data_IF_770542954199
#
_entry.id   IF_770542954199
#
_cell.length_a   1.000
_cell.length_b   1.000
_cell.length_c   1.000
_cell.angle_alpha   90.00
_cell.angle_beta   90.00
_cell.angle_gamma   90.00
#
_symmetry.space_group_name_H-M   'P 1'
#
loop_
_entity.id
_entity.type
_entity.pdbx_description
1 polymer ?
#
# COMPACT_ATOMS: atom_id res chain seq x y z
N UNK A 1 -21.75 -2.78 7.40
CA UNK A 1 -21.07 -4.49 6.98
C UNK A 1 -20.72 -5.37 7.93
N UNK A 2 -20.05 -4.58 9.51
CA UNK A 2 -19.49 -5.81 10.36
C UNK A 2 -20.26 -5.14 11.47
N UNK A 3 -21.63 -5.27 12.23
CA UNK A 3 -22.05 -4.37 13.20
C UNK A 3 -22.94 -5.21 14.32
N UNK A 4 -22.08 -6.41 14.03
CA UNK A 4 -23.28 -7.98 15.20
C UNK A 4 -22.29 -8.86 15.65
N UNK A 5 -21.02 -8.90 15.19
CA UNK A 5 -20.12 -9.82 15.25
C UNK A 5 -18.54 -9.24 15.48
N UNK A 6 -17.95 -10.36 16.21
CA UNK A 6 -16.44 -9.67 15.93
C UNK A 6 -15.09 -10.56 15.25
N UNK A 7 -14.80 -9.94 14.38
CA UNK A 7 -13.92 -10.08 13.47
C UNK A 7 -12.39 -10.50 14.19
N UNK A 8 -12.15 -11.76 13.74
CA UNK A 8 -10.75 -12.39 14.39
C UNK A 8 -9.54 -11.57 14.20
N UNK A 9 -9.77 -11.59 13.21
CA UNK A 9 -8.48 -10.52 12.18
C UNK A 9 -8.71 -10.20 10.77
N UNK A 10 -8.47 -9.04 10.58
CA UNK A 10 -8.40 -8.41 9.67
C UNK A 10 -7.17 -7.81 9.20
N UNK A 11 -6.51 -8.07 7.74
CA UNK A 11 -5.13 -7.28 7.51
C UNK A 11 -5.32 -6.42 6.10
N UNK A 12 -4.45 -5.38 6.20
CA UNK A 12 -4.72 -4.33 5.35
C UNK A 12 -3.28 -4.64 4.47
N UNK A 13 -3.06 -5.08 3.35
CA UNK A 13 -1.82 -5.36 2.88
C UNK A 13 -1.61 -4.37 1.55
N UNK A 14 -0.46 -3.47 1.55
CA UNK A 14 -0.28 -2.50 0.77
C UNK A 14 0.82 -3.41 -0.64
N UNK A 15 0.02 -2.92 -1.60
CA UNK A 15 1.52 -3.03 -2.60
C UNK A 15 2.41 -2.46 -3.00
N UNK A 16 3.45 -2.99 -3.20
CA UNK A 16 4.69 -2.23 -2.91
C UNK A 16 5.84 -2.70 -4.02
N UNK A 17 6.73 -2.27 -4.27
CA UNK A 17 8.10 -2.23 -5.35
C UNK A 17 9.05 -2.63 -4.81
N UNK A 18 10.35 -3.36 -4.99
CA UNK A 18 11.43 -3.23 -4.86
C UNK A 18 12.54 -2.67 -5.87
N UNK A 19 13.29 -1.79 -5.84
CA UNK A 19 14.60 -1.35 -6.14
C UNK A 19 15.72 -1.68 -6.32
N UNK A 20 16.36 -2.35 -6.96
CA UNK A 20 18.25 -3.03 -6.52
C UNK A 20 18.92 -1.99 -6.07
N UNK A 21 18.72 -0.51 -6.30
CA UNK A 21 19.64 0.50 -5.71
C UNK A 21 19.34 1.08 -4.69
N UNK A 22 17.47 1.28 -4.82
CA UNK A 22 17.11 2.03 -3.16
C UNK A 22 15.68 1.47 -2.48
N UNK A 23 16.07 -0.22 -2.59
CA UNK A 23 15.71 -0.92 -1.70
C UNK A 23 13.86 -1.04 -1.59
N UNK A 24 13.10 -0.82 -0.79
CA UNK A 24 11.71 -0.50 -0.91
C UNK A 24 11.24 0.65 -0.94
N UNK A 25 10.14 0.88 -1.56
CA UNK A 25 9.59 1.70 -2.55
C UNK A 25 7.78 1.45 -2.23
N UNK A 26 6.84 2.62 -1.73
CA UNK A 26 5.28 2.12 -1.11
C UNK A 26 4.75 2.29 -2.48
N UNK A 27 3.35 1.29 -3.64
CA UNK A 27 2.67 1.44 -3.80
C UNK A 27 3.80 0.68 -5.01
N UNK A 28 2.70 0.80 -6.19
CA UNK A 28 3.48 -0.38 -7.38
C UNK A 28 3.92 0.67 -8.36
N UNK A 29 4.94 0.09 -8.54
CA UNK A 29 6.09 1.06 -9.81
C UNK A 29 6.77 0.02 -10.27
N UNK A 30 6.51 -0.11 -11.31
CA UNK A 30 7.66 -1.02 -12.44
C UNK A 30 9.29 -0.81 -12.64
N UNK A 31 8.85 0.95 -12.76
CA UNK A 31 10.46 1.84 -12.68
C UNK A 31 10.53 2.39 -11.46
N UNK A 32 11.71 2.65 -11.39
CA UNK A 32 12.52 3.49 -9.63
C UNK A 32 12.20 4.94 -9.90
N UNK A 33 10.80 5.26 -9.61
CA UNK A 33 10.95 6.89 -9.28
C UNK A 33 12.35 7.71 -9.05
N UNK A 34 13.48 7.25 -8.11
CA UNK A 34 14.24 7.65 -7.40
C UNK A 34 15.47 7.62 -8.63
N UNK A 35 15.50 6.53 -8.97
CA UNK A 35 17.07 6.84 -9.79
C UNK A 35 17.05 7.62 -10.84
N UNK A 36 17.85 8.14 -11.11
CA UNK A 36 18.37 9.02 -11.76
C UNK A 36 18.52 8.22 -13.43
N UNK A 37 18.92 7.07 -13.54
CA UNK A 37 18.26 6.39 -14.94
C UNK A 37 17.20 5.42 -15.08
N UNK A 38 16.74 5.12 -15.75
CA UNK A 38 15.57 4.23 -15.36
C UNK A 38 15.68 2.95 -15.16
N UNK A 39 14.82 2.43 -13.87
CA UNK A 39 15.47 1.20 -13.28
C UNK A 39 14.08 0.24 -13.12
N UNK A 40 14.37 -0.97 -13.60
CA UNK A 40 13.35 -1.80 -13.50
C UNK A 40 13.03 -2.15 -11.49
N UNK A 41 11.82 -2.18 -11.53
CA UNK A 41 11.74 -3.09 -9.91
C UNK A 41 10.36 -3.78 -9.93
N UNK A 42 10.81 -4.84 -9.05
CA UNK A 42 9.89 -6.02 -8.65
C UNK A 42 8.75 -5.59 -8.08
N UNK A 43 7.17 -5.30 -8.84
CA UNK A 43 6.03 -5.25 -7.81
C UNK A 43 5.89 -6.84 -6.84
N UNK A 44 5.40 -6.50 -5.82
CA UNK A 44 4.82 -7.71 -4.53
C UNK A 44 3.60 -7.00 -4.68
N UNK A 45 3.06 -8.33 -4.37
CA UNK A 45 1.41 -8.17 -4.00
C UNK A 45 1.26 -9.76 -2.96
N UNK A 46 0.08 -9.37 -2.44
CA UNK A 46 -0.46 -10.42 -2.08
C UNK A 46 -1.19 -11.14 -2.67
N UNK A 47 -1.04 -12.69 -3.07
CA UNK A 47 -2.17 -13.44 -4.02
C UNK A 47 -2.93 -14.36 -3.13
N UNK A 48 -2.57 -15.03 -2.40
CA UNK A 48 -3.41 -15.92 -1.19
C UNK A 48 -3.04 -16.26 -0.43
N UNK A 49 -2.25 -15.35 0.28
CA UNK A 49 -1.93 -15.32 1.69
C UNK A 49 -0.78 -14.70 2.40
N UNK A 50 0.49 -14.91 1.22
CA UNK A 50 1.61 -14.77 1.11
C UNK A 50 2.50 -13.50 -0.17
N UNK A 51 3.28 -12.73 -0.19
CA UNK A 51 3.75 -11.74 -0.68
C UNK A 51 4.47 -12.60 -1.96
N UNK A 52 3.76 -12.26 -3.02
CA UNK A 52 5.46 -12.24 -4.42
C UNK A 52 5.26 -11.66 -5.30
N UNK A 53 6.08 -11.74 -6.17
CA UNK A 53 6.34 -10.90 -7.27
C UNK A 53 5.47 -10.73 -8.39
N UNK A 54 4.68 -9.93 -8.76
CA UNK A 54 3.58 -10.18 -10.02
C UNK A 54 4.14 -10.44 -11.39
N UNK A 55 5.15 -9.86 -11.49
CA UNK A 55 5.82 -10.63 -12.81
C UNK A 55 5.72 -12.23 -12.86
N UNK A 56 5.78 -13.18 -11.72
CA UNK A 56 5.65 -14.51 -11.86
C UNK A 56 4.19 -15.19 -11.88
N UNK A 57 3.35 -14.03 -11.89
CA UNK A 57 1.93 -14.41 -11.44
C UNK A 57 1.47 -15.10 -12.91
N UNK A 58 0.60 -16.04 -12.83
CA UNK A 58 -0.03 -17.09 -14.16
C UNK A 58 -1.07 -15.70 -14.77
N UNK A 59 -1.34 -15.89 -15.83
CA UNK A 59 -2.34 -14.80 -17.03
C UNK A 59 -3.02 -14.78 -15.93
N UNK A 60 -4.64 -15.37 -15.48
CA UNK A 60 -5.30 -15.53 -14.69
C UNK A 60 -5.49 -14.30 -13.19
N UNK A 61 -4.57 -14.54 -12.45
CA UNK A 61 -3.96 -13.78 -11.82
C UNK A 61 -3.45 -12.39 -11.90
N UNK A 62 -2.55 -12.42 -13.04
CA UNK A 62 -1.98 -10.67 -13.42
C UNK A 62 -3.55 -10.06 -13.86
N UNK A 63 -4.25 -10.59 -14.87
CA UNK A 63 -5.77 -10.51 -14.47
C UNK A 63 -6.58 -9.54 -13.49
N UNK A 64 -6.68 -10.55 -12.63
CA UNK A 64 -7.33 -10.47 -11.12
C UNK A 64 -6.33 -9.02 -10.59
N UNK A 65 -4.95 -8.98 -10.80
CA UNK A 65 -4.12 -7.65 -10.27
C UNK A 65 -4.88 -6.64 -11.02
N UNK A 66 -5.34 -6.67 -11.54
CA UNK A 66 -5.14 -5.58 -12.41
C UNK A 66 -6.47 -5.19 -12.40
N UNK A 67 -7.38 -5.48 -12.01
CA UNK A 67 -8.85 -5.33 -11.72
C UNK A 67 -9.14 -5.05 -10.32
N UNK A 68 -8.20 -4.67 -9.88
CA UNK A 68 -7.99 -4.44 -8.14
C UNK A 68 -8.21 -2.95 -8.31
N UNK A 69 -8.78 -2.76 -7.09
CA UNK A 69 -8.93 -1.35 -6.79
C UNK A 69 -8.66 -0.69 -5.48
N UNK A 70 -7.29 -0.16 -5.41
CA UNK A 70 -6.31 0.39 -4.51
C UNK A 70 -7.20 1.63 -3.77
N UNK A 71 -7.06 1.24 -2.12
CA UNK A 71 -7.50 2.30 -1.34
C UNK A 71 -6.91 3.53 -1.62
N UNK A 72 -7.06 4.90 -1.98
CA UNK A 72 -6.44 6.05 -1.78
C UNK A 72 -6.48 6.35 -0.52
N UNK A 73 -5.75 6.64 0.55
CA UNK A 73 -5.78 7.69 1.29
C UNK A 73 -5.81 8.79 1.33
N UNK A 74 -6.99 9.92 1.45
CA UNK A 74 -6.86 11.40 1.32
C UNK A 74 -6.05 11.68 2.45
N UNK A 75 -4.86 12.68 1.78
CA UNK A 75 -3.76 13.26 3.01
C UNK A 75 -4.76 14.71 3.24
N UNK A 76 -5.26 14.33 4.90
CA UNK A 76 -5.40 15.96 4.87
C UNK A 76 -4.61 16.50 5.41
N UNK A 77 -4.28 17.76 4.71
CA UNK A 77 -3.11 18.87 4.76
C UNK A 77 -2.44 18.67 6.77
N UNK A 78 -1.45 18.89 6.85
CA UNK A 78 -1.14 18.84 8.18
C UNK A 78 -1.40 19.61 8.98
N UNK A 79 -2.35 20.69 8.56
CA UNK A 79 -2.50 22.25 9.25
C UNK A 79 -3.60 22.10 9.90
N UNK A 80 -4.74 20.70 9.96
CA UNK A 80 -5.18 20.21 11.14
C UNK A 80 -5.15 19.52 11.85
N UNK A 81 -3.73 18.80 11.69
CA UNK A 81 -3.54 17.95 12.67
C UNK A 81 -2.96 18.18 13.95
N UNK A 82 -2.63 19.99 14.38
CA UNK A 82 -1.96 20.30 15.22
C UNK A 82 -3.48 20.87 16.07
N UNK A 83 -3.95 21.23 15.87
CA UNK A 83 -5.52 21.80 16.51
C UNK A 83 -6.23 20.66 17.29
N UNK A 84 -6.61 19.56 16.62
CA UNK A 84 -7.15 18.22 17.48
C UNK A 84 -5.88 17.91 18.85
N UNK A 85 -4.35 17.50 18.15
CA UNK A 85 -3.82 17.31 19.35
C UNK A 85 -3.31 18.34 20.77
N UNK A 86 -3.89 19.51 20.44
CA UNK A 86 -4.15 20.81 21.26
C UNK A 86 -5.26 20.60 22.23
N UNK A 87 -6.43 20.53 21.20
CA UNK A 87 -7.57 20.67 22.18
C UNK A 87 -7.82 19.04 23.01
N UNK A 88 -7.25 17.90 22.92
CA UNK A 88 -7.05 16.80 23.99
C UNK A 88 -5.99 16.96 25.13
N UNK A 89 -5.16 18.09 24.79
CA UNK A 89 -4.70 18.70 26.19
C UNK A 89 -5.24 19.56 27.10
N UNK A 90 -5.90 20.16 26.57
CA UNK A 90 -6.92 21.63 27.26
C UNK A 90 -7.68 20.74 28.36
N UNK A 91 -8.40 19.59 27.75
CA UNK A 91 -9.76 19.37 28.41
C UNK A 91 -9.77 17.98 29.56
N UNK A 92 -8.29 18.38 30.31
CA UNK A 92 -7.67 17.99 31.81
C UNK A 92 -7.69 18.44 32.76
#
# INVERSE_FOLDING_TARGET
VFNKFSLPYITITPTFSICPSHGYLSGEHFNCPKCTIEQPCEVYSRIVGYLRPVSQWNLGKKQEFKERKEYKVNKIPLENQKINRLKLTVNN
#
